data_IF_747092222948
#
_entry.id   IF_747092222948
#
_cell.length_a   1.000
_cell.length_b   1.000
_cell.length_c   1.000
_cell.angle_alpha   90.00
_cell.angle_beta   90.00
_cell.angle_gamma   90.00
#
_symmetry.space_group_name_H-M   'P 1'
#
loop_
_entity.id
_entity.type
_entity.pdbx_description
1 polymer ?
#
# COMPACT_ATOMS: atom_id res chain seq x y z
N UNK A 1 14.91 -12.26 24.06
CA UNK A 1 13.69 -11.80 24.35
C UNK A 1 13.36 -10.93 23.24
N UNK A 2 14.70 -10.01 23.42
CA UNK A 2 14.62 -8.54 22.63
C UNK A 2 13.81 -8.92 21.04
N UNK A 3 14.82 -9.32 20.02
CA UNK A 3 14.63 -9.84 18.77
C UNK A 3 12.76 -9.99 18.74
N UNK A 4 12.35 -11.06 19.20
CA UNK A 4 10.77 -11.29 19.59
C UNK A 4 10.24 -10.37 19.60
N UNK A 5 10.27 -9.47 20.53
CA UNK A 5 9.51 -7.95 20.85
C UNK A 5 9.87 -7.15 19.16
N UNK A 6 11.12 -6.96 18.38
CA UNK A 6 11.76 -6.35 17.51
C UNK A 6 10.37 -7.19 16.48
N UNK A 7 10.07 -8.20 16.23
CA UNK A 7 9.56 -9.03 15.10
C UNK A 7 8.16 -8.73 15.35
N UNK A 8 7.62 -8.47 16.48
CA UNK A 8 6.36 -8.79 17.04
C UNK A 8 5.69 -7.20 16.48
N UNK A 9 7.02 -6.16 16.01
CA UNK A 9 6.36 -4.65 16.29
C UNK A 9 6.58 -4.46 14.58
N UNK A 10 7.36 -5.06 13.84
CA UNK A 10 7.45 -5.53 12.24
C UNK A 10 6.13 -6.07 11.89
N UNK A 11 5.66 -7.10 12.40
CA UNK A 11 4.24 -7.21 12.00
C UNK A 11 2.89 -7.05 12.46
N UNK A 12 3.22 -5.87 13.59
CA UNK A 12 2.01 -5.12 13.80
C UNK A 12 1.80 -4.09 12.87
N UNK A 13 3.34 -3.28 12.50
CA UNK A 13 3.25 -2.65 11.51
C UNK A 13 2.89 -3.20 9.81
N UNK A 14 2.91 -4.24 9.84
CA UNK A 14 2.45 -4.56 8.05
C UNK A 14 1.23 -4.58 8.41
N UNK A 15 0.12 -5.25 9.04
CA UNK A 15 -0.44 -5.52 9.71
C UNK A 15 -1.64 -3.64 9.85
N UNK A 16 -0.88 -2.98 10.20
CA UNK A 16 -1.49 -1.95 10.39
C UNK A 16 -1.99 -1.18 9.18
N UNK A 17 -0.71 -1.67 8.56
CA UNK A 17 -0.81 -0.80 6.98
C UNK A 17 -1.62 -1.73 6.21
N UNK A 18 -1.73 -3.13 5.83
CA UNK A 18 -2.70 -3.98 5.45
C UNK A 18 -4.34 -3.76 6.07
N UNK A 19 -4.67 -3.67 7.05
CA UNK A 19 -5.60 -3.07 7.83
C UNK A 19 -6.30 -1.87 7.04
N UNK A 20 -5.24 -0.61 7.48
CA UNK A 20 -5.69 0.78 7.19
C UNK A 20 -6.04 0.84 5.44
N UNK A 21 -5.32 0.14 4.56
CA UNK A 21 -5.94 0.20 3.07
C UNK A 21 -7.02 -0.65 3.09
N UNK A 22 -6.97 -1.63 3.77
CA UNK A 22 -8.44 -2.65 3.41
C UNK A 22 -9.73 -1.74 4.11
N UNK A 23 -9.25 -1.21 4.94
CA UNK A 23 -10.83 -0.35 5.50
C UNK A 23 -10.81 0.78 4.34
N UNK A 24 -10.02 1.30 4.20
CA UNK A 24 -10.32 2.21 3.04
C UNK A 24 -11.63 1.79 1.89
N UNK A 25 -10.76 0.50 1.22
CA UNK A 25 -11.81 -0.47 0.62
C UNK A 25 -13.07 -0.19 0.95
N UNK A 26 -12.96 -0.69 1.81
CA UNK A 26 -14.74 -1.01 2.18
C UNK A 26 -15.22 0.36 2.50
N UNK A 27 -14.19 1.34 3.28
CA UNK A 27 -15.31 3.05 2.40
C UNK A 27 -15.16 3.21 1.30
N UNK A 28 -14.73 2.88 0.55
CA UNK A 28 -15.13 3.44 -1.19
C UNK A 28 -16.15 2.60 -1.63
N UNK A 29 -16.33 0.98 -1.46
CA UNK A 29 -17.41 0.31 -1.59
C UNK A 29 -18.93 1.18 -1.36
N UNK A 30 -18.57 0.99 -0.22
CA UNK A 30 -20.16 1.64 0.65
C UNK A 30 -19.96 2.93 0.01
N UNK A 31 -19.42 3.97 0.23
CA UNK A 31 -19.58 5.02 -0.28
C UNK A 31 -19.49 5.57 -1.87
N UNK A 32 -19.55 4.45 -2.71
CA UNK A 32 -19.47 4.30 -4.45
C UNK A 32 -21.14 3.41 -4.33
N UNK A 33 -21.25 2.58 -3.73
CA UNK A 33 -22.16 1.43 -4.16
C UNK A 33 -21.76 0.44 -5.42
N UNK A 34 -20.14 0.13 -5.03
CA UNK A 34 -19.67 -0.83 -5.74
C UNK A 34 -19.34 -1.98 -4.83
N UNK A 35 -19.02 -2.90 -5.71
CA UNK A 35 -17.92 -4.06 -5.51
C UNK A 35 -16.41 -3.71 -5.30
N UNK A 36 -16.33 -3.21 -6.28
CA UNK A 36 -14.79 -3.13 -6.36
C UNK A 36 -14.05 -1.63 -6.11
N UNK A 37 -14.38 -0.95 -4.69
CA UNK A 37 -13.45 0.41 -4.71
C UNK A 37 -12.47 0.98 -5.15
N UNK A 38 -11.82 0.10 -5.51
CA UNK A 38 -10.46 0.51 -5.59
C UNK A 38 -10.25 0.82 -7.50
N UNK A 39 -10.58 -0.07 -8.00
CA UNK A 39 -11.09 0.27 -9.53
C UNK A 39 -11.89 1.26 -9.77
N UNK A 40 -13.40 1.71 -9.13
CA UNK A 40 -13.93 2.59 -9.36
C UNK A 40 -12.83 3.93 -9.16
N UNK A 41 -12.49 4.23 -8.00
CA UNK A 41 -11.59 5.29 -7.50
C UNK A 41 -10.37 5.68 -8.52
N UNK A 42 -9.60 4.69 -9.11
CA UNK A 42 -8.54 4.71 -9.85
C UNK A 42 -8.88 5.28 -11.35
N UNK A 43 -10.61 5.02 -12.00
CA UNK A 43 -10.95 5.44 -12.60
C UNK A 43 -11.69 6.80 -12.45
N UNK A 44 -12.19 7.33 -11.34
CA UNK A 44 -12.21 8.89 -10.98
C UNK A 44 -11.15 9.26 -11.11
N UNK A 45 -9.51 9.15 -10.90
CA UNK A 45 -8.73 9.62 -10.56
C UNK A 45 -8.46 10.27 -12.06
N UNK A 46 -8.23 8.67 -12.97
CA UNK A 46 -7.96 8.95 -14.55
C UNK A 46 -8.97 9.81 -15.51
N UNK A 47 -10.35 10.15 -15.04
CA UNK A 47 -10.88 11.01 -15.31
C UNK A 47 -10.92 12.01 -15.25
N UNK A 48 -9.87 12.25 -13.98
CA UNK A 48 -9.61 13.78 -14.04
C UNK A 48 -8.29 14.21 -13.98
N UNK A 49 -7.13 13.06 -15.22
CA UNK A 49 -6.35 13.61 -15.15
C UNK A 49 -5.15 13.10 -14.67
N UNK A 50 -5.07 13.02 -12.89
CA UNK A 50 -4.41 12.85 -11.95
C UNK A 50 -3.62 11.16 -11.89
N UNK A 51 -3.17 11.04 -13.48
CA UNK A 51 -2.34 9.80 -13.66
C UNK A 51 -1.26 9.37 -12.70
N UNK A 52 -0.23 10.74 -11.97
CA UNK A 52 0.64 10.35 -11.13
C UNK A 52 0.43 10.01 -9.93
N UNK A 53 -0.79 10.48 -9.17
CA UNK A 53 -1.81 9.88 -7.95
C UNK A 53 -2.08 8.41 -8.34
N UNK A 54 -2.92 8.18 -9.63
CA UNK A 54 -3.68 7.00 -9.70
C UNK A 54 -1.99 5.66 -9.78
N UNK A 55 -1.37 6.31 -9.95
CA UNK A 55 0.05 5.33 -10.69
C UNK A 55 0.25 4.80 -8.74
N UNK A 56 0.38 6.37 -8.11
CA UNK A 56 1.11 5.67 -6.69
C UNK A 56 0.08 5.30 -5.98
N UNK A 57 -0.94 5.46 -6.16
CA UNK A 57 -1.69 4.31 -5.50
C UNK A 57 -1.98 3.40 -5.82
N UNK A 58 -2.00 2.77 -7.43
CA UNK A 58 -1.52 1.21 -7.74
C UNK A 58 -0.51 0.85 -7.12
N UNK A 59 0.62 1.16 -6.84
CA UNK A 59 1.67 1.09 -6.58
C UNK A 59 1.47 0.36 -4.86
N UNK A 60 1.03 1.59 -4.53
CA UNK A 60 0.17 0.79 -2.81
C UNK A 60 -0.20 -0.30 -2.97
N UNK A 61 -1.44 -0.47 -4.13
CA UNK A 61 -2.12 -1.27 -4.10
C UNK A 61 -1.54 -2.75 -3.85
N UNK A 62 -0.24 -2.59 -4.82
CA UNK A 62 0.45 -3.76 -4.89
C UNK A 62 1.72 -4.58 -3.72
N UNK A 63 1.77 -3.10 -3.10
CA UNK A 63 2.78 -3.47 -1.87
C UNK A 63 2.06 -4.00 -0.97
N UNK A 64 0.73 -3.47 -0.45
CA UNK A 64 -0.06 -4.21 0.10
C UNK A 64 -0.19 -5.55 -0.18
N UNK A 65 -0.49 -5.62 -1.19
CA UNK A 65 -0.99 -7.19 -2.02
C UNK A 65 -0.02 -8.64 -1.81
N UNK A 66 1.62 -7.54 -1.70
CA UNK A 66 3.16 -8.20 -1.34
C UNK A 66 2.71 -8.62 -0.46
N UNK A 67 2.29 -7.43 1.01
CA UNK A 67 2.27 -7.70 2.64
C UNK A 67 1.54 -9.16 2.65
N UNK A 68 0.27 -8.71 1.79
CA UNK A 68 -0.53 -9.97 1.96
C UNK A 68 -0.24 -11.62 1.86
N UNK A 69 0.69 -11.55 0.64
CA UNK A 69 0.48 -12.99 -0.15
C UNK A 69 1.79 -13.37 -0.30
N UNK A 70 3.28 -12.23 -0.13
CA UNK A 70 4.32 -12.82 -0.42
C UNK A 70 5.05 -12.48 -1.66
N UNK A 71 5.29 -13.23 -2.20
CA UNK A 71 6.17 -13.35 -3.93
C UNK A 71 4.73 -13.41 -4.37
N UNK A 72 4.59 -13.25 -5.93
CA UNK A 72 3.79 -13.14 -6.55
C UNK A 72 4.09 -12.28 -8.18
N UNK A 73 2.96 -12.11 -8.48
CA UNK A 73 3.09 -10.63 -9.38
C UNK A 73 2.95 -9.46 -8.70
N UNK A 74 2.34 -9.36 -7.98
CA UNK A 74 2.66 -8.01 -7.65
C UNK A 74 4.18 -7.16 -7.07
N UNK A 75 4.32 -8.42 -6.39
CA UNK A 75 6.10 -8.52 -6.20
C UNK A 75 6.84 -8.21 -6.92
N UNK A 76 6.90 -9.23 -8.07
CA UNK A 76 7.88 -8.91 -9.50
C UNK A 76 7.41 -8.01 -10.50
N UNK A 77 6.12 -6.95 -9.88
CA UNK A 77 6.18 -6.18 -10.82
C UNK A 77 6.63 -4.74 -9.88
N UNK A 78 6.84 -4.43 -8.76
CA UNK A 78 7.34 -3.61 -8.11
C UNK A 78 8.93 -4.12 -7.89
N UNK A 79 9.62 -5.27 -7.88
CA UNK A 79 10.79 -6.05 -7.63
C UNK A 79 11.19 -5.20 -9.57
N UNK A 80 10.78 -5.14 -10.24
CA UNK A 80 11.13 -4.54 -11.77
C UNK A 80 11.67 -3.02 -11.84
N UNK A 81 10.99 -1.92 -11.45
CA UNK A 81 10.95 -1.31 -10.92
C UNK A 81 11.73 -0.37 -9.41
N UNK A 82 11.56 -0.75 -8.84
CA UNK A 82 11.98 -0.79 -6.63
C UNK A 82 12.85 0.27 -7.12
N UNK A 83 14.00 0.74 -7.78
CA UNK A 83 14.53 1.97 -7.52
C UNK A 83 13.95 3.29 -7.56
N UNK A 84 12.36 2.91 -8.26
CA UNK A 84 11.71 4.23 -8.60
C UNK A 84 10.76 4.66 -7.32
N UNK A 85 10.64 3.34 -6.14
CA UNK A 85 9.43 3.52 -5.97
C UNK A 85 9.92 4.25 -4.53
N UNK A 86 8.79 4.71 -3.65
CA UNK A 86 8.63 5.07 -2.22
C UNK A 86 8.86 4.57 -1.15
N UNK A 87 9.53 3.31 -1.33
CA UNK A 87 9.26 2.79 -0.56
C UNK A 87 10.18 1.16 -0.65
N UNK A 88 10.82 0.86 0.02
CA UNK A 88 12.02 -0.22 -0.07
C UNK A 88 11.15 -1.58 -0.24
N UNK A 89 11.67 -2.88 -1.75
CA UNK A 89 11.26 -3.90 -2.15
C UNK A 89 12.43 -4.70 -2.23
N UNK A 90 12.33 -6.02 -1.86
CA UNK A 90 13.78 -6.89 -2.06
C UNK A 90 13.57 -8.39 -2.62
N UNK A 91 14.27 -9.15 -3.38
CA UNK A 91 14.28 -9.77 -3.60
C UNK A 91 13.97 -11.32 -2.65
N UNK A 92 13.45 -12.06 -2.80
CA UNK A 92 13.06 -13.39 -1.67
C UNK A 92 14.59 -13.85 -1.40
N UNK A 93 15.56 -13.95 -1.98
CA UNK A 93 17.23 -14.02 -1.31
C UNK A 93 18.05 -12.88 -1.32
N UNK A 94 16.84 -11.58 -1.53
CA UNK A 94 17.78 -10.56 -0.36
C UNK A 94 17.41 -10.26 1.16
N UNK A 95 18.33 -9.47 1.46
CA UNK A 95 17.61 -8.50 3.05
C UNK A 95 17.84 -7.35 2.98
N UNK A 96 17.10 -6.69 3.82
CA UNK A 96 17.33 -5.13 3.75
C UNK A 96 17.73 -4.67 4.62
N UNK A 97 18.81 -4.54 5.62
CA UNK A 97 19.66 -4.48 6.65
C UNK A 97 20.58 -5.80 6.73
N UNK A 98 21.82 -6.31 6.29
CA UNK A 98 22.78 -7.37 6.84
C UNK A 98 22.96 -7.53 8.10
N UNK A 99 22.97 -8.59 8.99
CA UNK A 99 23.00 -8.39 10.31
C UNK A 99 21.87 -8.00 10.70
N UNK A 100 20.47 -7.77 10.61
CA UNK A 100 19.52 -7.86 10.72
C UNK A 100 18.61 -8.99 11.35
N UNK A 101 18.80 -9.60 12.39
CA UNK A 101 18.13 -10.83 13.31
C UNK A 101 16.34 -10.61 13.21
N UNK A 102 16.03 -9.35 13.11
CA UNK A 102 14.30 -9.37 13.48
C UNK A 102 13.68 -8.98 12.72
N UNK A 103 14.12 -8.99 11.41
CA UNK A 103 13.55 -9.21 9.84
C UNK A 103 12.30 -9.96 10.31
N UNK A 104 11.62 -9.64 9.52
CA UNK A 104 10.24 -10.92 8.86
C UNK A 104 10.96 -10.93 7.57
N UNK A 105 10.05 -12.02 6.95
CA UNK A 105 10.54 -12.47 5.52
C UNK A 105 9.13 -11.46 4.83
N UNK A 106 8.94 -10.52 5.01
CA UNK A 106 8.27 -9.51 4.39
C UNK A 106 9.29 -9.33 3.23
N UNK A 107 8.63 -8.61 2.06
CA UNK A 107 9.16 -8.44 0.45
C UNK A 107 9.14 -6.94 0.42
N UNK A 108 8.54 -6.45 1.20
CA UNK A 108 7.85 -4.78 1.06
C UNK A 108 8.42 -4.42 2.82
N UNK A 109 9.36 -3.42 2.80
CA UNK A 109 9.65 -2.76 3.85
C UNK A 109 8.60 -1.99 4.56
N UNK A 110 7.83 -3.02 5.44
CA UNK A 110 6.66 -2.17 6.15
C UNK A 110 6.96 -1.26 7.75
N UNK A 111 7.60 -0.40 7.07
CA UNK A 111 8.15 0.25 8.41
C UNK A 111 7.31 1.78 8.50
N UNK A 112 7.43 2.98 9.31
CA UNK A 112 6.76 4.13 9.33
C UNK A 112 6.72 4.78 8.66
N UNK A 113 7.71 4.48 7.12
CA UNK A 113 7.99 5.73 6.47
C UNK A 113 6.98 5.36 5.28
N UNK A 114 7.12 3.72 5.36
CA UNK A 114 5.81 3.03 4.38
C UNK A 114 4.27 3.51 4.68
N UNK A 115 4.20 3.34 6.00
CA UNK A 115 2.79 3.60 6.44
C UNK A 115 2.41 5.06 6.35
N UNK A 116 3.04 5.90 6.49
CA UNK A 116 2.93 7.45 6.14
C UNK A 116 2.79 7.13 4.54
N UNK A 117 3.59 6.80 3.75
CA UNK A 117 3.51 6.48 2.52
C UNK A 117 1.60 6.71 1.82
N UNK A 118 1.16 4.79 2.48
CA UNK A 118 0.07 4.52 2.40
C UNK A 118 -1.02 5.30 3.01
N UNK A 119 -0.94 6.66 4.01
CA UNK A 119 -1.72 7.60 4.51
C UNK A 119 -2.07 8.60 3.39
N UNK A 120 -0.81 9.46 2.99
CA UNK A 120 -0.73 10.44 2.31
C UNK A 120 -0.86 10.29 1.35
N UNK A 121 -0.98 8.59 0.40
CA UNK A 121 -1.82 8.69 -1.05
C UNK A 121 -3.18 8.13 -0.69
N UNK A 122 -3.74 7.88 0.48
CA UNK A 122 -5.24 7.44 0.61
C UNK A 122 -5.86 8.83 1.00
N UNK A 123 -5.25 9.75 1.29
CA UNK A 123 -5.72 11.53 2.06
C UNK A 123 -5.65 11.72 0.48
N UNK A 124 -4.78 11.85 -0.16
CA UNK A 124 -4.57 12.43 -1.68
C UNK A 124 -6.19 11.66 -2.47
N UNK A 125 -5.87 10.70 -2.72
CA UNK A 125 -7.17 9.93 -3.57
C UNK A 125 -8.58 9.81 -2.49
N UNK A 126 -8.92 10.20 -1.85
CA UNK A 126 -10.03 10.95 -1.29
C UNK A 126 -10.75 12.31 -1.16
N UNK A 127 -9.59 13.32 -1.15
CA UNK A 127 -9.18 14.44 -1.64
C UNK A 127 -9.38 14.87 -3.01
N UNK A 128 -9.62 14.19 -4.13
CA UNK A 128 -9.58 14.33 -5.37
C UNK A 128 -10.67 13.40 -5.32
N UNK A 129 -11.05 12.45 -5.23
CA UNK A 129 -12.57 11.94 -5.38
C UNK A 129 -13.59 12.86 -4.75
N UNK A 130 -13.85 13.25 -3.67
CA UNK A 130 -14.63 14.65 -3.29
C UNK A 130 -14.55 15.82 -4.34
N UNK A 131 -13.35 16.11 -4.48
CA UNK A 131 -13.47 17.48 -5.39
C UNK A 131 -14.07 16.93 -6.86
N UNK A 132 -13.83 15.85 -7.41
CA UNK A 132 -14.61 15.41 -8.84
C UNK A 132 -15.83 15.20 -8.34
N UNK A 133 -16.17 14.69 -7.48
CA UNK A 133 -17.62 13.68 -7.40
C UNK A 133 -17.73 14.47 -5.85
N UNK A 134 -18.57 15.10 -5.86
CA UNK A 134 -19.15 16.04 -4.29
C UNK A 134 -20.19 15.94 -3.87
N UNK A 135 -20.76 14.36 -4.49
CA UNK A 135 -22.18 14.08 -4.16
C UNK A 135 -21.29 12.75 -3.18
N UNK A 136 -19.96 11.83 -3.24
CA UNK A 136 -19.59 10.81 -2.44
C UNK A 136 -19.36 11.48 -1.19
N UNK A 137 -20.13 11.10 -0.08
CA UNK A 137 -19.67 10.87 1.18
C UNK A 137 -18.53 9.79 1.38
N UNK A 138 -16.93 10.28 1.87
CA UNK A 138 -15.90 9.02 1.91
C UNK A 138 -15.46 9.77 3.34
#
# INVERSE_FOLDING_TARGET
MLVKGLQAIELQRAMTSVGFVSMFEAALQRALGVENGFCSARAVLQEGGHADLEKSFADTLLAINVLKHGAGRSHSELLARRNELPFKVRAEDEVFEEGDLSELDFLVRADDEFFHHCAAIVGKVVAEIRALRPEIVL
#
